data_IF_158761765459
#
_entry.id   IF_158761765459
#
_cell.length_a   1.000
_cell.length_b   1.000
_cell.length_c   1.000
_cell.angle_alpha   90.00
_cell.angle_beta   90.00
_cell.angle_gamma   90.00
#
_symmetry.space_group_name_H-M   'P 1'
#
loop_
_entity.id
_entity.type
_entity.pdbx_description
1 polymer ?
#
# COMPACT_ATOMS: atom_id res chain seq x y z
N UNK A 1 -22.55 22.74 -81.91
CA UNK A 1 -23.30 22.50 -81.43
C UNK A 1 -23.32 23.19 -80.00
N UNK A 2 -24.17 24.31 -80.00
CA UNK A 2 -25.19 24.68 -79.10
C UNK A 2 -25.69 24.48 -77.82
N UNK A 3 -26.01 25.50 -76.81
CA UNK A 3 -26.08 26.58 -76.80
C UNK A 3 -26.73 27.24 -75.39
N UNK A 4 -25.89 27.88 -74.44
CA UNK A 4 -26.89 28.82 -73.71
C UNK A 4 -27.83 27.90 -72.48
N UNK A 5 -28.50 28.60 -71.60
CA UNK A 5 -28.49 29.99 -70.98
C UNK A 5 -28.57 29.65 -69.91
N UNK A 6 -27.92 30.80 -68.90
CA UNK A 6 -28.18 32.04 -67.24
C UNK A 6 -29.42 32.33 -67.15
N UNK A 7 -30.40 31.76 -65.92
CA UNK A 7 -31.29 32.66 -65.31
C UNK A 7 -30.87 32.82 -63.74
N UNK A 8 -30.94 33.77 -63.85
CA UNK A 8 -30.65 34.74 -62.26
C UNK A 8 -31.98 35.03 -61.74
N UNK A 9 -31.85 35.45 -60.33
CA UNK A 9 -32.91 36.30 -59.75
C UNK A 9 -34.41 36.18 -59.45
N UNK A 10 -35.60 36.12 -58.31
CA UNK A 10 -35.33 37.38 -57.60
C UNK A 10 -35.21 36.99 -55.93
N UNK A 11 -35.14 38.52 -55.39
CA UNK A 11 -35.71 38.41 -53.73
C UNK A 11 -37.04 37.88 -53.78
N UNK A 12 -37.17 37.82 -52.65
CA UNK A 12 -38.49 37.85 -51.56
C UNK A 12 -38.52 37.97 -50.02
N UNK A 13 -38.66 39.36 -49.61
CA UNK A 13 -37.54 39.87 -48.13
C UNK A 13 -38.79 39.98 -47.10
N UNK A 14 -38.63 39.23 -45.49
CA UNK A 14 -39.58 39.55 -44.47
C UNK A 14 -40.98 39.31 -44.26
N UNK A 15 -40.98 38.32 -43.39
CA UNK A 15 -41.72 38.52 -42.17
C UNK A 15 -41.67 37.66 -40.94
N UNK A 16 -41.65 38.60 -39.78
CA UNK A 16 -41.54 38.20 -38.15
C UNK A 16 -42.63 37.32 -38.18
N UNK A 17 -42.03 36.11 -37.24
CA UNK A 17 -43.01 36.05 -36.40
C UNK A 17 -42.34 35.71 -35.43
N UNK A 18 -41.93 36.30 -33.93
CA UNK A 18 -41.33 36.34 -32.91
C UNK A 18 -42.65 34.87 -32.40
N UNK A 19 -41.90 33.26 -31.69
CA UNK A 19 -42.84 32.97 -30.73
C UNK A 19 -41.82 33.17 -29.53
N UNK A 20 -41.77 33.68 -28.70
CA UNK A 20 -40.84 33.66 -27.37
C UNK A 20 -41.95 32.63 -26.64
N UNK A 21 -41.09 31.10 -27.40
CA UNK A 21 -41.73 30.07 -25.87
C UNK A 21 -41.08 31.03 -24.74
N UNK A 22 -41.69 31.62 -23.67
CA UNK A 22 -40.97 31.36 -22.23
C UNK A 22 -41.26 30.36 -22.03
N UNK A 23 -40.02 29.20 -21.99
CA UNK A 23 -40.22 27.58 -21.15
C UNK A 23 -39.69 28.37 -19.48
N UNK A 24 -40.76 28.59 -19.29
CA UNK A 24 -41.13 28.11 -17.24
C UNK A 24 -39.97 27.28 -17.49
N UNK A 25 -38.76 27.07 -17.35
CA UNK A 25 -38.09 26.49 -16.54
C UNK A 25 -38.86 26.40 -15.10
N UNK A 26 -38.93 25.43 -14.36
CA UNK A 26 -39.67 24.90 -13.03
C UNK A 26 -38.32 24.52 -12.74
N UNK A 27 -37.55 25.30 -11.84
CA UNK A 27 -36.33 24.25 -11.13
C UNK A 27 -36.85 24.10 -10.18
N UNK A 28 -37.15 22.04 -10.64
CA UNK A 28 -37.13 21.01 -9.65
C UNK A 28 -36.15 21.03 -9.14
N UNK A 29 -35.58 20.89 -7.94
CA UNK A 29 -34.64 21.07 -7.44
C UNK A 29 -34.48 19.30 -7.55
N UNK A 30 -34.00 18.52 -8.32
CA UNK A 30 -33.70 17.26 -8.48
C UNK A 30 -32.42 17.63 -7.21
N UNK A 31 -32.82 17.10 -6.30
CA UNK A 31 -31.33 16.32 -5.70
C UNK A 31 -31.59 15.20 -6.28
N UNK A 32 -30.42 15.39 -6.96
CA UNK A 32 -29.54 14.33 -7.76
C UNK A 32 -28.31 14.04 -7.27
N UNK A 33 -28.87 13.17 -6.24
CA UNK A 33 -27.85 13.00 -5.12
C UNK A 33 -26.86 12.31 -5.86
N UNK A 34 -25.72 12.93 -6.21
CA UNK A 34 -24.32 12.16 -6.52
C UNK A 34 -24.08 10.72 -6.40
N UNK A 35 -23.69 9.72 -6.98
CA UNK A 35 -23.24 8.64 -6.60
C UNK A 35 -22.25 8.18 -6.24
N UNK A 36 -21.60 8.33 -5.30
CA UNK A 36 -20.09 8.44 -5.17
C UNK A 36 -19.78 6.63 -4.67
N UNK A 37 -18.66 6.24 -6.02
CA UNK A 37 -18.65 4.98 -5.62
C UNK A 37 -16.96 4.83 -4.63
N UNK A 38 -17.17 4.29 -3.88
CA UNK A 38 -15.97 3.80 -3.41
C UNK A 38 -15.36 2.56 -2.90
N UNK A 39 -13.94 1.98 -3.34
CA UNK A 39 -13.09 0.76 -3.07
C UNK A 39 -12.74 0.58 -2.29
N UNK A 40 -12.91 -0.32 -1.05
CA UNK A 40 -12.41 -0.72 0.17
C UNK A 40 -11.12 -2.12 -0.84
N UNK A 41 -10.27 -1.90 0.36
CA UNK A 41 -9.36 -3.20 0.06
C UNK A 41 -9.90 -4.26 1.19
N UNK A 42 -10.08 -5.01 0.37
CA UNK A 42 -10.45 -6.98 1.01
C UNK A 42 -10.65 -6.75 2.20
N UNK A 43 -11.04 -7.04 3.48
CA UNK A 43 -10.40 -7.70 4.58
C UNK A 43 -9.93 -8.70 5.03
N UNK A 44 -8.65 -8.65 5.82
CA UNK A 44 -7.76 -10.08 5.47
C UNK A 44 -8.12 -10.54 6.79
N UNK A 45 -9.11 -11.75 6.50
CA UNK A 45 -10.12 -12.68 6.97
C UNK A 45 -9.81 -14.08 6.47
N UNK A 46 -10.51 -15.12 7.22
CA UNK A 46 -10.43 -16.31 6.67
C UNK A 46 -12.09 -16.98 6.86
N UNK A 47 -12.99 -15.77 7.04
CA UNK A 47 -14.33 -16.20 7.00
C UNK A 47 -14.73 -15.44 5.13
N UNK A 48 -14.78 -16.27 5.13
CA UNK A 48 -15.89 -15.67 3.34
C UNK A 48 -16.97 -14.57 3.49
N UNK A 49 -17.62 -14.70 4.63
CA UNK A 49 -19.31 -14.30 4.43
C UNK A 49 -19.53 -12.75 5.51
N UNK A 50 -18.00 -12.59 6.22
CA UNK A 50 -17.43 -11.65 7.09
C UNK A 50 -17.48 -10.40 6.50
N UNK A 51 -16.89 -10.23 5.60
CA UNK A 51 -16.35 -9.16 4.29
C UNK A 51 -17.62 -8.25 4.08
N UNK A 52 -18.96 -9.22 3.27
CA UNK A 52 -19.97 -8.25 3.09
C UNK A 52 -20.80 -7.75 3.63
N UNK A 53 -20.76 -8.66 5.19
CA UNK A 53 -21.11 -7.70 5.99
C UNK A 53 -20.68 -6.64 6.85
N UNK A 54 -19.35 -6.60 7.34
CA UNK A 54 -18.28 -5.35 7.07
C UNK A 54 -18.88 -4.30 5.71
N UNK A 55 -18.59 -4.65 4.81
CA UNK A 55 -19.02 -3.68 3.48
C UNK A 55 -20.37 -3.07 3.75
N UNK A 56 -21.32 -3.83 3.94
CA UNK A 56 -22.40 -3.29 4.53
C UNK A 56 -22.93 -2.38 5.29
N UNK A 57 -21.94 -2.99 6.89
CA UNK A 57 -22.20 -2.19 7.77
C UNK A 57 -21.23 -0.85 7.86
N UNK A 58 -19.90 -0.79 7.30
CA UNK A 58 -19.29 0.43 6.80
C UNK A 58 -20.02 1.67 5.98
N UNK A 59 -20.74 0.71 4.70
CA UNK A 59 -20.99 1.58 3.70
C UNK A 59 -22.48 2.12 4.57
N UNK A 60 -23.25 1.42 5.66
CA UNK A 60 -24.43 2.26 5.84
C UNK A 60 -24.13 3.16 6.87
N UNK A 61 -22.96 2.91 8.03
CA UNK A 61 -22.62 3.90 9.01
C UNK A 61 -21.89 5.55 8.23
N UNK A 62 -21.21 5.21 6.87
CA UNK A 62 -20.63 6.03 6.49
C UNK A 62 -21.50 7.42 5.87
N UNK A 63 -23.13 6.36 5.27
CA UNK A 63 -23.96 7.47 4.71
C UNK A 63 -24.51 8.07 5.51
N UNK A 64 -24.63 7.69 6.88
CA UNK A 64 -25.66 8.37 7.97
C UNK A 64 -24.55 9.26 8.40
N UNK A 65 -23.32 9.36 7.94
CA UNK A 65 -22.45 10.45 8.58
C UNK A 65 -22.95 11.50 7.48
N UNK A 66 -22.80 11.08 6.62
CA UNK A 66 -22.69 11.88 4.63
C UNK A 66 -24.33 12.51 5.15
N UNK A 67 -24.99 11.63 5.42
CA UNK A 67 -26.64 12.56 5.10
C UNK A 67 -26.78 12.15 3.50
N UNK A 68 -27.56 13.18 3.01
CA UNK A 68 -28.27 13.03 2.08
C UNK A 68 -27.68 14.11 0.75
N UNK A 69 -26.62 14.18 0.92
CA UNK A 69 -25.57 15.41 0.35
C UNK A 69 -25.35 14.38 -1.04
N UNK A 70 -24.70 13.38 -0.62
CA UNK A 70 -24.85 11.88 -2.06
C UNK A 70 -24.99 10.54 -1.34
N UNK A 71 -25.13 9.79 -2.41
CA UNK A 71 -25.36 8.39 -2.35
C UNK A 71 -23.94 7.73 -1.87
N UNK A 72 -23.61 7.28 -1.44
CA UNK A 72 -22.40 5.84 -1.06
C UNK A 72 -22.78 4.99 -1.54
N UNK A 73 -21.78 3.83 -2.18
CA UNK A 73 -22.06 2.72 -3.07
C UNK A 73 -20.70 2.12 -2.70
N UNK A 74 -20.30 1.08 -1.77
CA UNK A 74 -18.88 0.66 -1.63
C UNK A 74 -18.74 -0.75 -2.04
N UNK A 75 -17.55 -1.15 -2.64
CA UNK A 75 -17.32 -2.37 -3.40
C UNK A 75 -15.61 -2.56 -3.03
N UNK A 76 -15.26 -4.00 -2.81
CA UNK A 76 -14.16 -4.29 -3.05
C UNK A 76 -13.22 -4.07 -3.81
N UNK A 77 -12.24 -4.00 -3.88
CA UNK A 77 -11.52 -3.66 -5.11
C UNK A 77 -10.54 -4.68 -4.95
N UNK A 78 -9.45 -4.91 -6.57
CA UNK A 78 -8.59 -5.57 -6.17
C UNK A 78 -7.51 -5.58 -5.46
N UNK A 79 -7.04 -6.98 -4.97
CA UNK A 79 -5.38 -6.48 -4.77
C UNK A 79 -4.20 -5.79 -4.98
N UNK A 80 -4.68 -5.92 -6.53
CA UNK A 80 -3.87 -4.53 -7.27
C UNK A 80 -3.80 -3.36 -7.34
N UNK A 81 -2.92 -2.21 -6.65
CA UNK A 81 -3.61 -1.33 -6.47
C UNK A 81 -3.53 -0.70 -8.29
N UNK A 82 -2.34 -0.94 -9.18
CA UNK A 82 -2.64 -0.41 -9.97
C UNK A 82 -3.91 -0.26 -11.14
N UNK A 83 -4.23 -1.73 -10.68
CA UNK A 83 -6.07 -1.68 -11.38
C UNK A 83 -6.73 -0.53 -10.53
N UNK A 84 -6.57 -0.20 -9.35
CA UNK A 84 -7.20 0.39 -8.46
C UNK A 84 -7.10 1.66 -9.02
N UNK A 85 -5.93 2.35 -9.33
CA UNK A 85 -5.69 3.64 -10.23
C UNK A 85 -6.15 3.85 -11.40
N UNK A 86 -6.06 2.59 -12.39
CA UNK A 86 -6.90 2.93 -13.52
C UNK A 86 -7.89 2.99 -13.62
N UNK A 87 -8.75 1.97 -12.41
CA UNK A 87 -10.82 2.36 -12.64
C UNK A 87 -10.96 3.92 -11.87
N UNK A 88 -10.00 4.33 -11.16
CA UNK A 88 -10.46 5.78 -10.63
C UNK A 88 -10.49 6.79 -12.04
N UNK A 89 -9.13 6.66 -12.74
CA UNK A 89 -8.50 7.28 -13.87
C UNK A 89 -9.78 7.26 -14.64
N UNK A 90 -10.57 5.64 -14.92
CA UNK A 90 -11.56 5.40 -15.71
C UNK A 90 -12.76 6.01 -15.25
N UNK A 91 -12.85 6.84 -14.05
CA UNK A 91 -14.63 6.97 -13.13
C UNK A 91 -15.02 5.59 -13.12
N UNK A 92 -14.82 5.02 -13.37
CA UNK A 92 -14.99 3.33 -12.89
C UNK A 92 -15.66 3.49 -11.23
N UNK A 93 -14.25 3.78 -10.61
CA UNK A 93 -14.76 4.16 -8.67
C UNK A 93 -14.40 5.31 -8.88
N UNK A 94 -14.84 6.14 -7.87
CA UNK A 94 -14.72 7.72 -7.24
C UNK A 94 -13.37 7.53 -6.57
N UNK A 95 -13.44 7.26 -5.57
CA UNK A 95 -12.63 7.14 -4.24
C UNK A 95 -11.81 5.42 -4.48
N UNK A 96 -10.47 5.00 -3.94
CA UNK A 96 -9.90 3.81 -3.64
C UNK A 96 -8.43 4.11 -2.58
N UNK A 97 -8.40 3.32 -1.91
CA UNK A 97 -7.14 3.10 -0.94
C UNK A 97 -5.93 2.71 -1.35
N UNK A 98 -5.04 2.79 -1.94
CA UNK A 98 -3.48 2.51 -2.73
C UNK A 98 -2.30 3.06 -2.12
N UNK A 99 -0.85 2.19 -2.30
CA UNK A 99 -0.26 2.02 -1.74
C UNK A 99 0.62 3.46 -2.33
N UNK A 100 1.27 4.39 -1.57
CA UNK A 100 1.65 5.67 -1.77
C UNK A 100 2.33 5.18 -3.16
N UNK A 101 3.91 4.16 -2.96
CA UNK A 101 5.00 4.02 -3.97
C UNK A 101 3.72 4.27 -5.97
N UNK A 102 3.03 2.86 -5.48
CA UNK A 102 2.04 2.79 -6.50
C UNK A 102 1.21 4.33 -7.04
N UNK A 103 1.07 5.43 -6.10
CA UNK A 103 0.02 6.01 -6.70
C UNK A 103 1.60 6.87 -7.65
N UNK A 104 2.65 7.43 -6.37
CA UNK A 104 3.64 7.95 -7.54
C UNK A 104 4.11 7.45 -8.44
N UNK A 105 4.54 6.12 -8.59
CA UNK A 105 4.62 6.10 -10.30
C UNK A 105 3.68 6.21 -11.17
N UNK A 106 2.41 6.02 -11.06
CA UNK A 106 0.93 6.05 -12.16
C UNK A 106 0.91 7.77 -12.29
N UNK A 107 1.23 8.72 -11.68
CA UNK A 107 1.10 10.27 -11.88
C UNK A 107 2.18 10.14 -12.43
N UNK A 108 3.42 9.65 -12.12
CA UNK A 108 5.01 10.24 -12.93
C UNK A 108 4.43 9.91 -14.07
N UNK A 109 4.33 9.07 -14.82
CA UNK A 109 3.76 8.38 -16.40
C UNK A 109 2.85 9.77 -16.90
N UNK A 110 2.02 10.41 -16.49
CA UNK A 110 1.46 11.49 -17.48
C UNK A 110 0.66 12.63 -16.43
N UNK A 111 0.99 13.58 -16.95
CA UNK A 111 0.73 14.63 -16.37
C UNK A 111 -1.07 14.83 -15.91
N UNK A 112 -1.54 14.70 -17.26
CA UNK A 112 -3.13 14.66 -16.90
C UNK A 112 -3.32 13.52 -15.72
N UNK A 113 -3.04 12.24 -15.43
CA UNK A 113 -3.49 12.06 -14.41
C UNK A 113 -3.56 12.28 -13.02
N UNK A 114 -1.81 13.25 -12.93
CA UNK A 114 -2.11 13.89 -11.49
C UNK A 114 -2.67 15.01 -11.16
N UNK A 115 -3.51 15.51 -12.40
CA UNK A 115 -4.60 16.46 -12.44
C UNK A 115 -5.75 15.74 -12.11
N UNK A 116 -6.19 15.07 -12.54
CA UNK A 116 -7.63 13.94 -12.39
C UNK A 116 -7.54 12.90 -10.85
N UNK A 117 -6.90 12.26 -10.47
CA UNK A 117 -6.36 11.71 -9.48
C UNK A 117 -5.38 12.38 -8.53
N UNK A 118 -6.08 12.59 -7.00
CA UNK A 118 -5.24 13.79 -5.88
C UNK A 118 -5.53 12.90 -4.89
N UNK A 119 -4.51 12.76 -3.94
CA UNK A 119 -4.36 11.90 -2.44
C UNK A 119 -5.53 12.78 -1.50
N UNK A 120 -6.50 12.44 -0.98
CA UNK A 120 -7.29 13.26 -0.10
C UNK A 120 -6.90 12.64 1.45
N UNK A 121 -7.01 11.64 1.58
CA UNK A 121 -6.82 10.90 2.93
C UNK A 121 -5.39 10.28 3.09
N UNK A 122 -4.83 10.33 4.30
CA UNK A 122 -3.71 9.54 4.86
C UNK A 122 -4.21 8.37 6.05
N UNK A 123 -4.06 7.41 5.47
CA UNK A 123 -4.17 6.01 6.75
C UNK A 123 -2.87 6.23 7.57
N UNK A 124 -3.70 6.10 8.86
CA UNK A 124 -3.02 5.58 10.07
C UNK A 124 -2.64 4.10 10.48
N UNK A 125 -1.45 3.66 10.36
CA UNK A 125 -1.96 2.19 11.44
C UNK A 125 -0.66 2.39 13.16
N UNK A 126 -1.39 1.47 13.52
CA UNK A 126 -0.32 1.31 15.14
C UNK A 126 0.99 1.08 14.63
N UNK A 127 1.58 1.61 15.33
CA UNK A 127 3.52 1.67 15.63
C UNK A 127 3.46 0.68 16.03
N UNK A 128 4.55 -0.26 15.93
CA UNK A 128 5.37 -1.40 17.04
C UNK A 128 5.98 -0.77 17.81
N UNK A 129 6.28 -1.89 18.54
CA UNK A 129 6.71 -1.01 20.17
C UNK A 129 8.30 -0.70 19.74
N UNK A 130 8.62 -1.21 18.80
CA UNK A 130 9.83 -0.93 18.31
C UNK A 130 10.39 0.22 17.05
N UNK A 131 9.09 0.32 17.02
CA UNK A 131 9.55 1.64 15.75
C UNK A 131 7.93 2.68 15.91
N UNK A 132 8.14 3.34 16.67
CA UNK A 132 7.42 4.44 16.38
C UNK A 132 7.65 5.80 15.90
N UNK A 133 8.91 5.85 15.61
CA UNK A 133 9.12 7.34 14.78
C UNK A 133 9.98 7.51 13.56
N UNK A 134 9.90 8.39 12.91
CA UNK A 134 10.49 8.65 11.38
C UNK A 134 12.01 8.40 11.64
N UNK A 135 12.57 7.66 11.31
CA UNK A 135 14.41 7.76 11.10
C UNK A 135 14.46 6.82 9.54
N UNK A 136 16.03 7.74 9.17
CA UNK A 136 16.17 6.87 7.88
C UNK A 136 17.59 6.30 7.95
N UNK A 137 17.97 5.00 7.08
CA UNK A 137 19.38 5.01 6.93
C UNK A 137 20.29 6.20 7.09
N UNK A 138 21.36 5.43 7.72
CA UNK A 138 22.53 6.76 8.03
C UNK A 138 23.88 5.93 7.18
N UNK A 139 24.42 4.72 8.45
CA UNK A 139 25.59 3.98 7.85
C UNK A 139 25.55 2.82 7.93
N UNK A 140 24.20 2.08 8.32
CA UNK A 140 24.32 0.74 8.63
C UNK A 140 25.09 -0.07 10.08
N UNK A 141 25.98 0.91 10.58
CA UNK A 141 26.76 0.27 11.98
C UNK A 141 25.30 0.23 12.68
N UNK A 142 25.78 -0.69 13.86
CA UNK A 142 25.10 -0.72 15.34
C UNK A 142 23.86 0.52 16.04
N UNK A 143 25.01 1.78 15.96
CA UNK A 143 23.94 3.06 16.28
C UNK A 143 23.13 3.73 15.13
N UNK A 144 23.01 3.15 13.48
CA UNK A 144 22.05 3.29 12.92
C UNK A 144 20.70 2.74 13.48
N UNK A 145 19.72 3.96 13.72
CA UNK A 145 18.33 3.19 14.21
C UNK A 145 18.07 2.16 13.87
N UNK A 146 18.10 2.40 12.08
CA UNK A 146 17.46 0.47 11.22
C UNK A 146 17.95 -0.57 11.72
N UNK A 147 19.14 -0.69 11.80
CA UNK A 147 19.97 -1.71 12.40
C UNK A 147 19.61 -2.07 14.55
N UNK A 148 19.62 -0.57 14.75
CA UNK A 148 19.27 -1.50 16.48
C UNK A 148 17.83 -1.68 16.80
N UNK A 149 16.89 -1.32 15.72
CA UNK A 149 15.18 -1.43 15.90
C UNK A 149 15.14 -2.87 15.21
N UNK A 150 16.16 -3.25 14.60
CA UNK A 150 16.06 -4.42 13.60
C UNK A 150 16.30 -5.54 14.91
N UNK A 151 17.54 -5.13 15.52
CA UNK A 151 17.66 -5.79 16.81
C UNK A 151 16.95 -6.22 17.93
N UNK A 152 16.14 -5.05 18.24
CA UNK A 152 14.79 -4.94 19.57
C UNK A 152 13.66 -5.74 18.61
N UNK A 153 13.38 -5.77 17.74
CA UNK A 153 12.45 -6.45 17.25
C UNK A 153 12.44 -7.75 17.10
N UNK A 154 14.08 -8.40 16.25
CA UNK A 154 14.09 -9.67 16.41
C UNK A 154 14.52 -10.38 17.82
N UNK A 155 14.75 -9.62 18.83
CA UNK A 155 14.90 -9.93 20.10
C UNK A 155 12.86 -10.24 20.69
N UNK A 156 12.30 -9.26 20.10
CA UNK A 156 11.23 -9.39 20.84
C UNK A 156 10.42 -10.61 19.73
N UNK A 157 10.41 -10.82 18.24
CA UNK A 157 10.25 -11.74 17.61
C UNK A 157 10.81 -13.24 18.28
N UNK A 158 12.17 -13.37 19.05
CA UNK A 158 12.36 -14.09 19.01
C UNK A 158 12.44 -15.05 20.53
N UNK A 159 11.57 -13.86 21.40
CA UNK A 159 11.30 -14.64 23.11
C UNK A 159 10.72 -15.71 23.27
N UNK A 160 9.81 -16.59 22.19
CA UNK A 160 9.28 -17.40 22.31
C UNK A 160 9.19 -17.75 20.74
N UNK A 161 9.54 -19.13 20.05
CA UNK A 161 9.53 -19.94 18.81
C UNK A 161 8.04 -19.41 18.20
N UNK A 162 7.93 -18.94 16.80
CA UNK A 162 6.99 -18.88 16.05
C UNK A 162 5.72 -19.75 16.24
N UNK A 163 5.98 -21.00 16.73
CA UNK A 163 5.03 -21.69 16.61
C UNK A 163 4.64 -22.74 17.79
N UNK A 164 4.92 -21.73 18.48
CA UNK A 164 5.27 -21.76 20.27
C UNK A 164 4.19 -20.61 20.72
N UNK A 165 3.87 -19.51 20.06
CA UNK A 165 3.39 -18.21 20.25
C UNK A 165 1.64 -18.46 20.74
N UNK A 166 1.35 -17.88 21.96
CA UNK A 166 0.47 -18.02 23.04
C UNK A 166 -0.22 -16.28 22.80
N UNK A 167 0.57 -15.09 22.06
CA UNK A 167 0.46 -13.68 22.30
C UNK A 167 -1.22 -13.43 21.95
N UNK A 168 -1.66 -12.59 22.29
CA UNK A 168 -3.50 -12.38 22.19
C UNK A 168 -3.73 -12.09 20.38
N UNK A 169 -4.17 -12.60 19.93
CA UNK A 169 -4.85 -12.72 18.52
C UNK A 169 -6.50 -12.25 18.51
N UNK A 170 -6.26 -10.91 17.99
CA UNK A 170 -7.51 -10.66 18.00
C UNK A 170 -8.24 -10.66 17.13
N UNK A 171 -7.91 -11.32 15.76
CA UNK A 171 -8.56 -12.14 14.42
C UNK A 171 -7.64 -11.56 13.42
N UNK A 172 -7.05 -10.52 13.40
CA UNK A 172 -6.20 -10.02 12.47
C UNK A 172 -4.39 -9.26 12.79
N UNK A 173 -4.43 -9.20 14.01
CA UNK A 173 -3.10 -9.31 14.32
C UNK A 173 -2.33 -10.11 15.49
N UNK A 174 -1.66 -10.33 16.23
CA UNK A 174 -0.70 -10.58 17.40
C UNK A 174 -0.64 -8.85 18.47
N UNK A 175 -1.72 -8.55 19.01
CA UNK A 175 -1.10 -7.41 19.83
C UNK A 175 -0.33 -7.26 20.57
N UNK A 176 0.52 -8.36 20.88
CA UNK A 176 1.45 -8.09 21.52
C UNK A 176 2.68 -7.06 20.92
N UNK A 177 2.91 -7.30 19.77
CA UNK A 177 3.91 -6.53 18.87
C UNK A 177 3.69 -4.58 18.72
N UNK A 178 2.37 -4.28 18.91
CA UNK A 178 2.06 -3.12 18.66
C UNK A 178 1.92 -2.34 19.74
N UNK A 179 2.10 -1.13 19.68
CA UNK A 179 1.80 0.48 20.48
C UNK A 179 0.70 1.00 20.09
N UNK A 180 -0.01 1.65 21.01
CA UNK A 180 -1.09 2.73 20.40
C UNK A 180 -0.76 3.71 20.01
N UNK A 181 0.03 4.54 19.66
CA UNK A 181 0.65 5.28 19.03
C UNK A 181 0.27 4.97 17.68
N UNK A 182 -0.62 5.94 17.11
CA UNK A 182 -0.61 6.14 15.67
C UNK A 182 0.50 6.82 14.47
N UNK A 183 0.95 5.61 13.45
CA UNK A 183 1.86 6.29 12.68
C UNK A 183 1.36 6.39 11.02
N UNK A 184 1.64 7.00 10.37
CA UNK A 184 1.56 7.22 8.89
C UNK A 184 2.38 6.29 7.86
N UNK A 185 3.15 5.57 8.51
CA UNK A 185 4.72 5.46 7.32
C UNK A 185 4.62 3.48 7.75
N UNK A 186 5.33 2.87 6.98
CA UNK A 186 6.22 1.35 6.82
C UNK A 186 7.17 1.60 6.87
N UNK A 187 7.70 -0.08 6.78
CA UNK A 187 9.08 -0.25 6.40
C UNK A 187 9.28 -1.51 6.33
N UNK A 188 10.10 -1.78 5.27
CA UNK A 188 11.03 -3.77 4.49
C UNK A 188 11.58 -3.56 5.80
N UNK A 189 11.90 -4.73 5.77
CA UNK A 189 12.98 -5.56 6.80
C UNK A 189 13.75 -6.68 5.63
N UNK A 190 15.16 -6.81 5.95
CA UNK A 190 15.91 -7.87 5.74
C UNK A 190 16.09 -8.72 6.63
N UNK A 191 15.27 -9.73 6.47
CA UNK A 191 15.33 -11.11 7.46
C UNK A 191 17.03 -12.12 6.99
N UNK A 192 17.49 -12.28 8.02
CA UNK A 192 18.92 -13.53 7.68
C UNK A 192 18.15 -14.81 8.71
N UNK A 193 18.78 -15.95 8.01
CA UNK A 193 18.43 -17.31 8.79
C UNK A 193 19.49 -18.20 8.56
N UNK A 194 19.65 -19.11 9.23
CA UNK A 194 20.74 -20.14 9.57
C UNK A 194 21.09 -20.60 10.58
N UNK A 195 22.09 -21.25 10.39
CA UNK A 195 23.36 -21.25 11.69
C UNK A 195 24.00 -20.34 12.59
N UNK A 196 24.63 -20.20 13.75
CA UNK A 196 25.08 -19.01 14.02
C UNK A 196 25.62 -18.36 13.50
N UNK A 197 27.10 -19.41 12.77
CA UNK A 197 28.36 -19.30 11.67
C UNK A 197 27.64 -18.60 10.34
N UNK A 198 26.92 -19.28 9.82
CA UNK A 198 26.03 -18.80 9.01
C UNK A 198 25.35 -17.26 9.01
N UNK A 199 24.93 -16.66 9.81
CA UNK A 199 24.48 -15.30 10.32
C UNK A 199 25.27 -14.23 10.47
N UNK A 200 26.50 -14.55 11.44
CA UNK A 200 27.50 -14.02 11.59
C UNK A 200 28.47 -13.63 10.57
N UNK A 201 28.85 -14.94 9.54
CA UNK A 201 29.18 -14.37 7.78
C UNK A 201 28.07 -13.75 7.52
N UNK A 202 27.10 -13.50 7.11
CA UNK A 202 26.23 -12.61 6.47
C UNK A 202 25.85 -11.30 7.39
N UNK A 203 26.21 -11.13 8.95
CA UNK A 203 26.42 -9.98 9.25
C UNK A 203 28.00 -9.25 9.37
N UNK A 204 28.68 -9.92 8.85
CA UNK A 204 30.26 -9.68 8.30
C UNK A 204 30.21 -9.00 7.16
N UNK A 205 29.60 -10.10 5.74
CA UNK A 205 29.80 -9.15 4.58
C UNK A 205 28.76 -7.83 4.81
N UNK A 206 27.54 -7.53 5.53
CA UNK A 206 26.78 -6.28 5.70
C UNK A 206 27.88 -5.22 6.32
N UNK A 207 28.39 -5.60 6.94
CA UNK A 207 29.10 -4.69 8.20
C UNK A 207 30.61 -4.15 7.18
N UNK A 208 31.12 -5.20 6.70
CA UNK A 208 32.59 -4.87 5.96
C UNK A 208 31.80 -4.66 4.17
N UNK A 209 30.97 -4.06 4.43
CA UNK A 209 29.92 -3.30 2.92
C UNK A 209 30.47 -4.56 1.67
N UNK A 210 30.21 -5.82 1.80
CA UNK A 210 31.16 -6.71 0.81
C UNK A 210 29.64 -7.32 0.31
N UNK A 211 29.54 -6.80 -0.81
CA UNK A 211 28.24 -7.28 -1.83
C UNK A 211 28.34 -8.77 -2.37
N UNK A 212 29.49 -9.15 -3.09
CA UNK A 212 29.52 -10.18 -3.32
C UNK A 212 29.19 -11.38 -2.60
N UNK A 213 30.17 -11.33 -1.52
CA UNK A 213 29.51 -12.13 -0.26
C UNK A 213 28.41 -12.00 0.29
N UNK A 214 27.79 -10.77 0.57
CA UNK A 214 26.40 -10.82 1.16
C UNK A 214 25.25 -11.65 0.14
N UNK A 215 25.32 -11.24 -1.05
CA UNK A 215 24.54 -11.80 -2.24
C UNK A 215 24.85 -13.21 -2.20
N UNK A 216 25.75 -14.22 -2.11
CA UNK A 216 26.64 -15.37 -2.26
C UNK A 216 25.50 -16.20 -1.43
N UNK A 217 24.87 -15.68 -0.31
CA UNK A 217 24.34 -16.46 0.77
C UNK A 217 23.01 -16.79 0.40
N UNK A 218 22.34 -16.23 -0.89
CA UNK A 218 21.31 -15.98 -1.71
C UNK A 218 19.59 -15.26 -1.02
N UNK A 219 19.19 -14.60 -1.86
CA UNK A 219 18.55 -13.33 -2.00
C UNK A 219 16.57 -14.16 -2.70
N UNK A 220 15.74 -14.38 -1.29
CA UNK A 220 14.68 -14.05 -1.29
C UNK A 220 13.92 -12.35 -1.79
N UNK A 221 13.47 -12.40 -2.65
CA UNK A 221 12.79 -11.15 -3.12
C UNK A 221 11.21 -11.33 -3.42
N UNK A 222 10.51 -9.85 -3.45
CA UNK A 222 9.02 -10.08 -3.74
C UNK A 222 8.99 -9.52 -5.38
N UNK A 223 7.84 -9.27 -5.84
CA UNK A 223 7.46 -8.71 -7.11
C UNK A 223 8.52 -7.13 -7.29
N UNK A 224 8.71 -6.63 -8.13
CA UNK A 224 9.46 -5.74 -8.23
C UNK A 224 8.73 -4.61 -8.70
N UNK A 225 7.90 -4.41 -8.00
CA UNK A 225 6.59 -2.91 -7.74
C UNK A 225 6.18 -3.03 -6.68
N UNK A 226 7.15 -4.23 -5.61
CA UNK A 226 6.53 -4.29 -4.09
C UNK A 226 7.28 -3.09 -3.44
N UNK A 227 6.99 -2.47 -2.81
CA UNK A 227 7.66 -1.26 -1.71
C UNK A 227 8.24 -1.99 -1.05
N UNK A 228 7.86 -2.63 -0.09
CA UNK A 228 9.12 -3.36 1.11
C UNK A 228 9.83 -4.47 0.71
N UNK A 229 9.25 -5.11 -0.39
CA UNK A 229 9.64 -6.64 -0.68
C UNK A 229 10.90 -6.62 -1.70
N UNK A 230 11.07 -5.27 -2.50
CA UNK A 230 12.14 -4.59 -3.63
C UNK A 230 12.40 -3.20 -3.57
N UNK A 231 11.83 -2.20 -3.51
CA UNK A 231 11.90 -0.97 -3.74
C UNK A 231 12.70 -0.82 -2.72
N UNK A 232 12.25 -0.77 -1.54
CA UNK A 232 13.22 -0.12 -0.58
C UNK A 232 14.03 -1.20 0.38
N UNK A 233 14.06 -2.51 0.00
CA UNK A 233 15.40 -3.10 -0.01
C UNK A 233 16.56 -2.78 -0.78
N UNK A 234 15.92 -2.40 -2.22
CA UNK A 234 16.99 -1.98 -3.44
C UNK A 234 17.64 -0.70 -3.25
N UNK A 235 16.92 0.30 -2.35
CA UNK A 235 17.57 1.63 -2.30
C UNK A 235 18.36 1.23 -1.21
N UNK A 236 18.56 0.54 -0.12
CA UNK A 236 19.31 0.40 1.02
C UNK A 236 20.08 -0.29 0.39
N UNK A 237 20.03 -1.60 -0.29
CA UNK A 237 21.14 -2.07 -0.61
C UNK A 237 21.95 -0.71 -1.67
N UNK A 238 21.50 -0.27 -2.03
CA UNK A 238 22.88 0.68 -2.77
C UNK A 238 22.96 1.66 -1.84
N UNK A 239 22.49 2.40 -0.99
CA UNK A 239 23.13 2.91 0.13
C UNK A 239 24.56 2.37 0.95
N UNK A 240 23.91 1.16 1.53
CA UNK A 240 24.70 0.50 1.98
C UNK A 240 26.06 0.47 1.39
N UNK A 241 25.89 -0.57 0.53
CA UNK A 241 27.06 -1.50 -0.45
C UNK A 241 27.30 -0.19 -1.65
N UNK A 242 28.11 0.79 -1.45
CA UNK A 242 28.60 1.69 -2.34
C UNK A 242 30.36 1.68 -2.11
N UNK A 243 31.04 0.23 -2.25
CA UNK A 243 32.49 0.25 -2.43
C UNK A 243 32.78 0.23 -4.29
N UNK A 244 33.53 1.09 -4.43
CA UNK A 244 33.63 1.55 -6.00
C UNK A 244 34.32 0.07 -6.92
N UNK A 245 34.39 -1.05 -6.15
CA UNK A 245 34.83 -2.40 -6.90
C UNK A 245 33.90 -3.59 -6.65
N UNK A 246 32.86 -3.46 -5.66
CA UNK A 246 31.88 -4.30 -5.03
C UNK A 246 30.40 -3.74 -4.97
N UNK A 247 30.32 -2.85 -5.47
CA UNK A 247 29.18 -1.87 -4.96
C UNK A 247 27.96 -2.19 -5.93
N UNK A 248 26.71 -2.64 -5.16
CA UNK A 248 25.74 -2.56 -5.66
C UNK A 248 25.01 -1.97 -6.43
N UNK A 249 24.29 -2.56 -7.55
CA UNK A 249 23.56 -1.73 -9.06
C UNK A 249 22.12 -1.72 -8.65
N UNK A 250 21.64 -2.52 -8.68
CA UNK A 250 19.81 -2.89 -9.17
C UNK A 250 19.63 -3.73 -9.17
N UNK A 251 18.19 -4.19 -8.21
CA UNK A 251 18.50 -5.88 -8.26
C UNK A 251 17.29 -6.35 -9.41
N UNK A 252 17.00 -5.46 -10.24
CA UNK A 252 17.24 -5.86 -12.14
C UNK A 252 18.21 -6.16 -12.40
N UNK A 253 19.56 -6.10 -12.62
CA UNK A 253 20.73 -5.63 -12.75
C UNK A 253 21.37 -6.71 -12.22
N UNK A 254 21.51 -6.79 -11.00
CA UNK A 254 21.90 -8.29 -10.03
C UNK A 254 20.76 -9.74 -10.26
N UNK A 255 19.84 -9.74 -10.21
CA UNK A 255 19.42 -11.17 -10.48
C UNK A 255 19.12 -11.59 -11.97
N UNK A 256 19.70 -10.01 -13.16
CA UNK A 256 19.60 -11.19 -14.49
C UNK A 256 21.08 -11.53 -14.66
N UNK A 257 21.98 -10.81 -13.97
CA UNK A 257 23.08 -11.19 -13.98
C UNK A 257 24.05 -12.40 -12.92
N UNK A 258 22.62 -12.71 -11.66
CA UNK A 258 23.24 -13.54 -10.70
C UNK A 258 22.14 -14.39 -10.04
N UNK A 259 21.42 -14.80 -10.86
CA UNK A 259 19.80 -15.48 -11.13
C UNK A 259 20.26 -16.67 -10.08
N UNK A 260 21.20 -17.35 -9.50
CA UNK A 260 21.06 -18.40 -9.42
C UNK A 260 21.55 -17.97 -7.52
N UNK A 261 21.35 -17.11 -7.18
CA UNK A 261 21.72 -16.16 -5.87
C UNK A 261 20.11 -15.61 -5.49
N UNK A 262 19.26 -15.35 -6.47
CA UNK A 262 18.01 -14.58 -6.25
C UNK A 262 16.86 -15.92 -6.70
N UNK A 263 15.82 -15.81 -6.03
CA UNK A 263 14.27 -15.73 -6.03
C UNK A 263 13.01 -15.13 -5.44
N UNK A 264 12.06 -14.90 -6.67
CA UNK A 264 10.72 -14.14 -6.28
C UNK A 264 10.36 -15.12 -5.64
N UNK A 265 10.08 -14.98 -4.33
CA UNK A 265 9.14 -15.59 -3.16
C UNK A 265 8.73 -15.36 -1.69
N UNK A 266 8.73 -15.63 -0.73
CA UNK A 266 8.25 -15.01 0.14
C UNK A 266 9.14 -16.06 1.40
N UNK A 267 8.77 -15.57 2.92
CA UNK A 267 10.19 -15.99 4.13
C UNK A 267 10.24 -17.53 4.09
N UNK A 268 9.41 -18.01 3.86
CA UNK A 268 9.20 -19.55 3.86
C UNK A 268 10.02 -20.26 3.14
N UNK A 269 10.44 -19.52 1.67
CA UNK A 269 10.96 -20.13 0.55
C UNK A 269 13.11 -20.03 1.12
N UNK A 270 13.16 -19.28 1.85
CA UNK A 270 14.62 -19.01 2.42
C UNK A 270 14.60 -19.95 3.56
N UNK A 271 13.35 -20.24 4.07
CA UNK A 271 13.79 -21.63 5.40
C UNK A 271 13.55 -22.80 4.47
N UNK A 272 12.78 -23.20 3.28
CA UNK A 272 13.14 -24.37 2.79
C UNK A 272 13.97 -25.09 1.82
N UNK A 273 15.08 -24.05 1.44
CA UNK A 273 16.56 -23.96 0.59
C UNK A 273 17.53 -23.49 1.49
N UNK A 274 18.30 -24.12 1.96
CA UNK A 274 19.81 -24.87 2.49
C UNK A 274 20.55 -23.58 1.88
N UNK A 275 19.94 -22.38 0.62
CA UNK A 275 20.79 -22.04 -0.47
C UNK A 275 20.46 -20.14 -0.33
N UNK A 276 19.59 -20.43 0.36
CA UNK A 276 19.58 -19.22 1.04
C UNK A 276 18.54 -18.99 2.21
N UNK A 277 19.45 -17.78 2.70
CA UNK A 277 19.35 -17.04 3.87
C UNK A 277 19.34 -15.85 4.47
N UNK A 278 18.58 -15.09 3.36
CA UNK A 278 18.14 -13.49 3.51
C UNK A 278 17.12 -13.76 2.41
N UNK A 279 15.95 -12.69 3.25
CA UNK A 279 14.68 -12.34 2.59
C UNK A 279 14.18 -10.77 2.96
N UNK A 280 13.38 -10.78 1.89
CA UNK A 280 12.97 -8.68 1.64
C UNK A 280 11.46 -9.16 2.56
N UNK A 281 11.19 -8.90 3.39
CA UNK A 281 9.77 -8.85 3.50
C UNK A 281 9.27 -7.33 4.31
N UNK A 282 7.96 -7.10 4.31
CA UNK A 282 7.02 -6.14 5.00
C UNK A 282 7.90 -6.43 6.64
N UNK A 283 7.81 -4.61 6.93
CA UNK A 283 8.34 -4.95 8.71
C UNK A 283 7.18 -5.98 9.78
N UNK A 284 7.61 -6.60 10.33
CA UNK A 284 6.37 -7.18 11.18
C UNK A 284 5.77 -7.92 10.12
N UNK A 285 5.65 -8.58 9.12
CA UNK A 285 4.68 -9.67 8.88
C UNK A 285 3.98 -11.40 9.51
N UNK A 286 5.48 -11.03 10.42
CA UNK A 286 4.59 -12.43 11.28
C UNK A 286 3.52 -11.74 12.71
N UNK A 287 3.42 -10.65 12.69
CA UNK A 287 2.39 -10.03 13.48
C UNK A 287 1.08 -9.83 12.99
N UNK A 288 0.50 -10.07 11.45
CA UNK A 288 -0.50 -10.38 11.60
C UNK A 288 -0.39 -11.27 10.58
N UNK A 289 0.37 -12.41 10.89
CA UNK A 289 0.70 -14.10 10.44
C UNK A 289 0.08 -14.55 11.55
N UNK A 290 -1.04 -15.25 11.76
CA UNK A 290 -1.39 -16.21 12.59
C UNK A 290 -0.41 -17.81 12.34
N UNK A 291 0.02 -18.25 13.41
CA UNK A 291 1.06 -19.55 13.61
C UNK A 291 -0.44 -20.77 13.57
N UNK A 292 -0.58 -20.56 12.51
CA UNK A 292 -1.66 -21.73 12.22
C UNK A 292 -0.85 -22.83 11.72
N UNK A 293 -1.01 -24.18 11.23
CA UNK A 293 -0.98 -24.90 10.75
C UNK A 293 -0.15 -24.85 9.40
N UNK A 294 -0.78 -23.86 8.84
CA UNK A 294 -0.59 -23.59 7.23
C UNK A 294 0.67 -22.64 7.07
N UNK A 295 0.32 -21.90 8.60
CA UNK A 295 1.68 -20.58 7.93
C UNK A 295 2.61 -20.70 9.18
N UNK A 296 2.84 -22.48 9.82
CA UNK A 296 4.21 -22.38 10.55
C UNK A 296 5.56 -22.19 9.98
N UNK A 297 5.27 -22.66 8.73
CA UNK A 297 6.63 -22.85 7.84
C UNK A 297 6.96 -21.30 7.37
N UNK A 298 6.39 -20.32 7.44
CA UNK A 298 6.48 -19.12 7.05
C UNK A 298 7.83 -18.59 8.01
N UNK A 299 7.78 -19.02 9.35
CA UNK A 299 8.83 -18.20 10.73
C UNK A 299 9.24 -19.26 11.13
N UNK A 300 9.71 -20.66 10.54
CA UNK A 300 9.56 -21.57 11.62
C UNK A 300 10.89 -22.01 11.07
N UNK A 301 12.38 -21.98 11.86
CA UNK A 301 13.54 -22.41 10.40
C UNK A 301 13.36 -23.96 11.14
N UNK A 302 14.68 -24.28 10.68
CA UNK A 302 14.73 -25.62 10.44
C UNK A 302 15.60 -25.98 12.30
N UNK A 303 15.59 -27.35 12.84
CA UNK A 303 16.56 -27.90 13.66
C UNK A 303 17.88 -27.29 14.27
N UNK A 304 17.93 -26.39 14.43
CA UNK A 304 19.32 -25.99 15.05
C UNK A 304 20.06 -24.63 14.04
N UNK A 305 18.84 -23.98 13.46
CA UNK A 305 18.99 -22.55 12.65
C UNK A 305 17.85 -21.82 13.37
N UNK A 306 18.59 -20.16 13.43
CA UNK A 306 17.35 -19.52 14.19
C UNK A 306 17.27 -18.30 12.56
N UNK A 307 16.28 -17.53 12.94
CA UNK A 307 16.06 -16.67 12.07
C UNK A 307 15.66 -15.08 12.86
N UNK A 308 16.27 -14.08 12.07
CA UNK A 308 16.79 -12.95 12.72
C UNK A 308 16.72 -11.37 11.83
N UNK A 309 16.22 -10.40 12.55
CA UNK A 309 15.67 -9.21 11.75
C UNK A 309 17.53 -8.58 11.20
N UNK A 310 18.31 -8.60 10.23
CA UNK A 310 19.70 -7.77 10.22
C UNK A 310 19.15 -6.18 9.85
N UNK A 311 18.38 -6.10 9.68
CA UNK A 311 18.15 -4.42 9.34
C UNK A 311 16.99 -4.14 8.74
N UNK A 312 16.32 -2.85 8.96
CA UNK A 312 14.88 -1.96 8.89
C UNK A 312 15.48 -1.48 7.14
N UNK A 313 14.46 -1.04 6.49
CA UNK A 313 14.25 0.12 5.50
C UNK A 313 13.94 1.53 5.62
N UNK A 314 14.20 2.32 4.78
CA UNK A 314 14.24 3.91 5.07
C UNK A 314 12.32 3.37 5.30
N UNK A 315 11.46 4.96 5.75
CA UNK A 315 10.04 4.15 5.94
C UNK A 315 9.56 4.58 4.63
N UNK A 316 8.30 3.85 4.14
CA UNK A 316 7.39 4.28 3.31
C UNK A 316 6.45 4.82 3.85
N UNK A 317 5.61 5.84 3.13
CA UNK A 317 4.20 6.39 3.55
C UNK A 317 3.04 5.05 3.73
N UNK A 318 2.36 4.81 4.57
CA UNK A 318 1.38 4.04 4.33
C UNK A 318 0.25 4.53 3.54
N UNK A 319 -0.68 3.47 3.27
CA UNK A 319 -1.82 3.56 2.49
C UNK A 319 -2.45 4.96 2.35
N UNK A 320 -3.11 5.73 0.89
CA UNK A 320 -3.25 6.93 0.92
C UNK A 320 -4.75 6.86 0.51
N UNK A 321 -5.57 7.24 0.51
CA UNK A 321 -7.10 7.36 0.11
C UNK A 321 -7.09 8.54 -1.52
N UNK A 322 -6.85 7.93 -2.30
CA UNK A 322 -7.33 8.96 -3.75
C UNK A 322 -8.41 8.89 -4.80
N UNK A 323 -8.85 10.32 -5.06
CA UNK A 323 -10.12 10.48 -5.47
C UNK A 323 -9.73 10.92 -6.99
N UNK A 324 -11.24 10.88 -7.67
CA UNK A 324 -11.55 10.94 -9.09
C UNK A 324 -11.75 12.85 -8.82
N UNK A 325 -11.27 13.86 -8.88
CA UNK A 325 -11.52 15.24 -8.85
C UNK A 325 -12.57 16.16 -10.32
N UNK A 326 -12.31 14.82 -10.93
CA UNK A 326 -14.10 15.28 -12.24
C UNK A 326 -14.87 15.55 -11.76
N UNK A 327 -15.11 13.98 -10.56
CA UNK A 327 -16.34 13.52 -10.29
C UNK A 327 -16.74 13.86 -8.89
N UNK A 328 -15.46 14.32 -7.97
CA UNK A 328 -15.64 14.75 -6.38
C UNK A 328 -15.54 15.63 -6.10
N UNK A 329 -16.42 16.79 -6.36
CA UNK A 329 -15.82 18.37 -5.87
C UNK A 329 -15.14 18.52 -4.56
N UNK A 330 -14.59 19.64 -4.17
CA UNK A 330 -13.80 19.89 -2.52
C UNK A 330 -14.96 19.40 -1.73
N UNK A 331 -15.99 19.86 -1.59
CA UNK A 331 -17.14 19.89 -0.66
C UNK A 331 -17.17 18.51 -0.18
N UNK A 332 -17.41 17.46 -1.18
CA UNK A 332 -17.89 16.07 -1.04
C UNK A 332 -16.13 15.44 -0.19
N UNK A 333 -15.37 15.83 -0.81
CA UNK A 333 -13.79 15.40 -0.38
C UNK A 333 -13.56 15.64 1.26
N UNK A 334 -13.93 17.14 1.42
CA UNK A 334 -13.68 17.03 2.97
C UNK A 334 -14.74 16.52 3.46
N UNK A 335 -16.05 16.06 3.26
CA UNK A 335 -16.64 15.55 3.58
C UNK A 335 -16.79 13.69 4.01
N UNK A 336 -16.06 13.32 3.04
CA UNK A 336 -15.56 12.18 2.88
C UNK A 336 -14.51 11.63 3.84
N UNK A 337 -13.19 12.86 3.96
CA UNK A 337 -12.62 13.03 5.01
C UNK A 337 -12.62 12.90 6.08
N UNK A 338 -13.62 14.12 6.47
CA UNK A 338 -14.23 13.93 7.83
C UNK A 338 -14.80 13.10 8.01
N UNK A 339 -15.92 12.06 7.36
CA UNK A 339 -16.77 11.13 7.87
C UNK A 339 -16.05 9.68 8.02
N UNK A 340 -14.64 9.67 7.33
CA UNK A 340 -13.92 8.51 8.07
C UNK A 340 -13.07 8.69 9.14
N UNK A 341 -12.75 10.08 9.82
CA UNK A 341 -12.27 10.44 11.22
C UNK A 341 -13.20 10.17 12.15
N UNK A 342 -14.33 10.88 11.70
CA UNK A 342 -15.43 10.21 12.93
C UNK A 342 -15.30 8.68 13.10
N UNK A 343 -15.97 8.24 11.69
CA UNK A 343 -15.71 6.47 12.08
C UNK A 343 -14.69 6.15 12.94
N UNK A 344 -13.65 6.35 12.66
CA UNK A 344 -12.56 5.85 13.37
C UNK A 344 -12.27 6.68 14.93
N UNK A 345 -12.69 7.56 14.90
CA UNK A 345 -12.81 8.60 16.18
C UNK A 345 -13.91 8.16 17.38
N UNK A 346 -15.42 7.46 16.75
CA UNK A 346 -15.82 7.03 17.41
C UNK A 346 -16.09 5.62 18.03
N UNK A 347 -15.02 4.44 17.36
CA UNK A 347 -15.12 3.33 17.50
C UNK A 347 -15.97 3.14 16.44
N UNK A 348 -16.22 2.93 15.31
CA UNK A 348 -17.54 2.47 14.84
C UNK A 348 -16.95 2.34 13.27
N UNK A 349 -15.51 2.50 12.66
CA UNK A 349 -14.96 1.55 11.74
C UNK A 349 -14.50 0.55 11.90
N UNK A 350 -15.69 -0.56 11.36
CA UNK A 350 -15.64 -1.87 11.11
C UNK A 350 -14.42 -2.11 10.04
N UNK A 351 -14.20 -1.63 8.87
CA UNK A 351 -13.46 -2.37 8.03
C UNK A 351 -12.57 -1.85 8.34
N UNK A 352 -11.39 -0.50 8.64
CA UNK A 352 -10.05 0.26 8.73
C UNK A 352 -9.02 -1.16 9.23
N UNK A 353 -9.70 -1.45 10.75
CA UNK A 353 -8.72 -2.36 11.53
C UNK A 353 -8.38 -3.67 10.71
N UNK A 354 -9.05 -4.40 9.59
CA UNK A 354 -9.05 -5.34 9.40
C UNK A 354 -8.64 -4.91 7.78
N UNK A 355 -7.67 -4.43 7.59
CA UNK A 355 -6.87 -4.39 6.70
C UNK A 355 -5.35 -3.07 7.24
N UNK A 356 -5.63 -2.91 8.40
CA UNK A 356 -4.64 -2.43 9.58
C UNK A 356 -4.35 -0.93 9.30
N UNK A 357 -5.58 -0.18 8.83
CA UNK A 357 -6.05 1.41 8.65
C UNK A 357 -6.72 1.26 10.23
N UNK A 358 -6.14 1.98 11.36
CA UNK A 358 -6.04 2.22 12.92
C UNK A 358 -6.84 3.49 12.83
N UNK A 359 -6.27 4.57 11.94
CA UNK A 359 -7.18 5.97 11.74
C UNK A 359 -6.54 6.64 10.42
N UNK A 360 -7.22 7.21 9.99
CA UNK A 360 -7.25 8.45 9.12
C UNK A 360 -6.83 9.87 9.58
N UNK A 361 -6.40 10.66 8.32
CA UNK A 361 -6.01 12.09 8.48
C UNK A 361 -6.28 12.22 7.40
N UNK A 362 -6.16 13.92 7.34
CA UNK A 362 -6.56 14.33 5.71
C UNK A 362 -5.44 14.80 5.31
N UNK A 363 -5.06 14.18 3.96
CA UNK A 363 -4.03 14.52 3.35
C UNK A 363 -2.56 15.70 3.44
N UNK A 364 -1.94 16.16 3.60
CA UNK A 364 -1.11 17.35 3.25
C UNK A 364 -0.31 17.44 2.34
#
# INVERSE_FOLDING_TARGET
MRFKKTITSSLLILSSLTFLSLSSSCNKNKENNDVINISLISPWMEDENKPEQIRKSFESKLQSIIGNKVKIKVSYSSDDYLVNLQNINKGVVDLAFVSHSSFENYISENQDKSNRIKPIIQTLTKSFKYDTDNFIYVDGTENDKIISNAKLQSELFNKKRYSEWDYPWNGSVYEYFYDDKLVDFQRGIIWISGTDDVRQKIIKAWNEKDWKTFRSFGIVHGSADSGSKYLLPEKLLKKHFNKNDNAFSSLASEITNYSNYFINGKTKDMLKNNHFHICFDNEGSYSWTQNTKDNIDKYTPLNNEKMEILALTDPLQYNIGVVNTNKVNSEIQNLIVSSLIQLYTSNQDDWGKTVGFYGYAKYK
#
